data_IF_801955729297
#
_entry.id   IF_801955729297
#
_cell.length_a   1.000
_cell.length_b   1.000
_cell.length_c   1.000
_cell.angle_alpha   90.00
_cell.angle_beta   90.00
_cell.angle_gamma   90.00
#
_symmetry.space_group_name_H-M   'P 1'
#
loop_
_entity.id
_entity.type
_entity.pdbx_description
1 polymer ?
#
# COMPACT_ATOMS: atom_id res chain seq x y z
N UNK A 1 -10.75 -0.42 11.51
CA UNK A 1 -8.82 -0.62 11.42
C UNK A 1 -8.23 -0.04 12.54
N UNK A 2 -7.62 -0.90 12.90
CA UNK A 2 -6.47 -0.34 13.81
C UNK A 2 -4.82 0.18 13.28
N UNK A 3 -4.21 0.46 13.11
CA UNK A 3 -2.81 0.68 12.85
C UNK A 3 -1.63 0.24 13.91
N UNK A 4 -0.76 -0.84 13.82
CA UNK A 4 -0.36 -0.87 15.06
C UNK A 4 1.71 -0.83 14.89
N UNK A 5 2.02 0.35 15.30
CA UNK A 5 3.70 0.06 15.77
C UNK A 5 4.02 -0.69 16.40
N UNK A 6 4.77 -1.78 16.13
CA UNK A 6 5.57 -2.89 16.68
C UNK A 6 7.05 -2.07 17.08
N UNK A 7 7.18 -1.76 18.51
CA UNK A 7 8.51 -1.30 19.17
C UNK A 7 9.43 -2.39 18.81
N UNK A 8 11.20 -1.59 18.27
CA UNK A 8 12.14 -2.51 18.75
C UNK A 8 11.84 -3.43 17.38
N UNK A 9 11.72 -3.64 16.27
CA UNK A 9 11.76 -4.03 15.11
C UNK A 9 13.42 -3.04 14.41
N UNK A 10 14.22 -3.69 13.68
CA UNK A 10 14.91 -3.39 12.93
C UNK A 10 14.13 -2.35 11.50
N UNK A 11 13.22 -2.73 11.29
CA UNK A 11 12.51 -1.90 10.07
C UNK A 11 11.02 -1.44 11.42
N UNK A 12 10.61 -0.51 10.10
CA UNK A 12 9.31 0.41 10.66
C UNK A 12 8.06 0.19 9.69
N UNK A 13 7.29 -0.92 10.27
CA UNK A 13 5.95 -1.36 9.27
C UNK A 13 4.90 -0.67 10.04
N UNK A 14 3.87 -0.70 9.16
CA UNK A 14 2.46 -0.60 9.36
C UNK A 14 1.31 -1.56 9.00
N UNK A 15 0.92 -2.20 10.21
CA UNK A 15 -0.18 -3.35 10.36
C UNK A 15 -1.17 -2.67 10.37
N UNK A 16 -2.24 -2.96 9.91
CA UNK A 16 -3.39 -3.14 10.06
C UNK A 16 -4.45 -4.17 11.00
N UNK A 17 -4.61 -4.10 12.23
CA UNK A 17 -5.57 -4.75 12.61
C UNK A 17 -7.24 -4.66 12.45
N UNK A 18 -7.85 -5.90 12.11
CA UNK A 18 -8.70 -5.82 11.51
C UNK A 18 -9.58 -6.94 12.38
N UNK A 19 -11.24 -6.14 12.65
CA UNK A 19 -11.71 -7.15 13.04
C UNK A 19 -13.40 -6.77 12.04
N UNK A 20 -14.45 -7.72 12.47
CA UNK A 20 -15.65 -7.72 11.82
C UNK A 20 -15.65 -8.18 10.72
N UNK A 21 -17.09 -8.00 9.53
CA UNK A 21 -17.04 -8.73 8.85
C UNK A 21 -15.92 -9.18 7.69
N UNK A 22 -15.08 -8.00 7.38
CA UNK A 22 -13.56 -8.21 6.67
C UNK A 22 -12.69 -9.48 7.00
N UNK A 23 -13.37 -9.77 8.13
CA UNK A 23 -12.18 -10.82 8.36
C UNK A 23 -12.58 -12.40 7.75
N UNK A 24 -13.53 -12.68 7.56
CA UNK A 24 -14.24 -13.64 6.84
C UNK A 24 -13.88 -13.41 5.20
N UNK A 25 -13.88 -12.44 4.26
CA UNK A 25 -13.39 -12.51 3.60
C UNK A 25 -11.56 -12.41 3.86
N UNK A 26 -11.05 -11.67 4.55
CA UNK A 26 -9.36 -12.15 4.82
C UNK A 26 -9.05 -13.48 4.77
N UNK A 27 -9.86 -14.69 5.39
CA UNK A 27 -10.17 -16.21 5.92
C UNK A 27 -10.63 -17.11 4.24
N UNK A 28 -11.81 -16.07 3.72
CA UNK A 28 -11.90 -16.98 2.32
C UNK A 28 -10.31 -17.11 1.59
N UNK A 29 -9.85 -15.99 1.09
CA UNK A 29 -8.84 -15.93 0.32
C UNK A 29 -7.41 -16.26 0.98
N UNK A 30 -7.11 -16.60 2.06
CA UNK A 30 -6.34 -17.38 2.88
C UNK A 30 -6.45 -18.54 2.39
N UNK A 31 -7.70 -19.06 3.16
CA UNK A 31 -8.37 -20.65 2.79
C UNK A 31 -8.10 -21.27 0.94
N UNK A 32 -8.61 -19.87 0.84
CA UNK A 32 -7.93 -20.38 -1.20
C UNK A 32 -6.33 -21.02 -1.43
N UNK A 33 -5.88 -19.92 -0.99
CA UNK A 33 -4.21 -19.48 -1.05
C UNK A 33 -3.82 -21.06 -0.21
N UNK A 34 -4.06 -21.33 0.28
CA UNK A 34 -3.76 -22.74 1.67
C UNK A 34 -4.22 -23.62 0.81
N UNK A 35 -5.83 -23.70 -0.35
CA UNK A 35 -5.89 -24.81 -0.94
C UNK A 35 -4.99 -25.31 -2.25
N UNK A 36 -4.68 -23.88 -2.61
CA UNK A 36 -4.09 -23.88 -4.30
C UNK A 36 -2.49 -24.73 -3.70
N UNK A 37 -1.70 -24.23 -2.49
CA UNK A 37 -0.36 -24.57 -2.68
C UNK A 37 -0.56 -26.20 -1.70
N UNK A 38 -1.71 -26.44 -0.99
CA UNK A 38 -1.25 -27.75 -0.04
C UNK A 38 -2.52 -28.91 -0.59
N UNK A 39 -3.63 -28.63 -1.38
CA UNK A 39 -4.82 -29.00 -1.93
C UNK A 39 -5.38 -29.52 -0.64
N UNK A 40 -5.24 -28.74 0.40
CA UNK A 40 -6.15 -29.41 1.33
C UNK A 40 -7.26 -28.48 2.11
N UNK A 41 -8.54 -28.78 1.98
CA UNK A 41 -9.42 -27.40 2.36
C UNK A 41 -9.50 -27.69 4.16
N UNK A 42 -9.34 -25.87 4.43
CA UNK A 42 -9.57 -25.87 6.09
C UNK A 42 -10.59 -25.67 6.71
N UNK A 43 -10.65 -26.15 7.60
CA UNK A 43 -12.36 -26.18 8.51
C UNK A 43 -12.15 -24.45 9.00
N UNK A 44 -13.13 -23.45 8.16
CA UNK A 44 -12.97 -22.50 8.66
C UNK A 44 -14.44 -22.42 9.52
N UNK A 45 -14.12 -21.95 10.56
CA UNK A 45 -15.59 -21.43 11.73
C UNK A 45 -15.59 -20.25 11.09
N UNK A 46 -17.10 -20.27 11.20
CA UNK A 46 -17.84 -18.67 11.17
C UNK A 46 -17.05 -17.67 11.87
N UNK A 47 -16.81 -16.61 10.95
CA UNK A 47 -16.67 -15.55 11.96
C UNK A 47 -18.11 -14.52 12.65
N UNK A 48 -18.18 -14.75 14.29
CA UNK A 48 -19.13 -13.65 14.25
C UNK A 48 -18.55 -11.90 14.12
N UNK A 49 -20.09 -11.60 13.31
CA UNK A 49 -19.47 -10.53 13.64
C UNK A 49 -19.26 -9.83 14.40
N UNK A 50 -18.70 -9.21 14.70
CA UNK A 50 -18.94 -7.72 15.74
C UNK A 50 -19.19 -6.46 15.62
N UNK A 51 -19.87 -6.05 15.80
CA UNK A 51 -20.43 -4.75 15.42
C UNK A 51 -19.91 -3.74 16.02
N UNK A 52 -18.52 -3.28 16.26
CA UNK A 52 -17.80 -2.33 16.42
C UNK A 52 -18.11 -0.75 15.29
N UNK A 53 -17.54 0.56 15.51
CA UNK A 53 -17.68 1.56 14.65
C UNK A 53 -17.19 1.31 13.43
N UNK A 54 -18.46 1.72 12.63
CA UNK A 54 -18.08 0.88 10.95
C UNK A 54 -17.28 2.61 10.05
N UNK A 55 -16.28 1.51 10.09
CA UNK A 55 -15.02 1.79 9.44
C UNK A 55 -15.55 1.20 7.78
N UNK A 56 -15.86 1.69 6.80
CA UNK A 56 -15.85 1.04 5.33
C UNK A 56 -14.66 0.30 5.48
N UNK A 57 -14.62 -1.23 5.04
CA UNK A 57 -13.42 -1.59 4.38
C UNK A 57 -13.11 -2.55 3.42
N UNK A 58 -12.25 -2.74 2.38
CA UNK A 58 -12.26 -3.94 1.71
C UNK A 58 -11.18 -4.16 1.73
N UNK A 59 -11.27 -5.44 1.29
CA UNK A 59 -9.86 -6.65 0.72
C UNK A 59 -9.84 -6.40 -0.34
N UNK A 60 -8.47 -6.03 -0.90
CA UNK A 60 -8.10 -6.61 -2.34
C UNK A 60 -7.29 -7.47 -2.67
N UNK A 61 -7.47 -8.96 -3.02
CA UNK A 61 -6.55 -9.84 -2.91
C UNK A 61 -6.34 -9.29 -4.56
N UNK A 62 -4.60 -9.92 -4.71
CA UNK A 62 -4.12 -9.59 -5.60
C UNK A 62 -3.12 -10.84 -5.70
N UNK A 63 -2.53 -11.58 -6.93
CA UNK A 63 -1.59 -12.28 -7.14
C UNK A 63 -1.96 -13.55 -9.11
N UNK A 64 -1.60 -14.20 -8.59
CA UNK A 64 -1.44 -15.56 -10.03
C UNK A 64 -3.29 -15.68 -10.36
N UNK A 65 -4.43 -15.42 -9.30
CA UNK A 65 -5.51 -16.06 -9.26
C UNK A 65 -6.29 -15.19 -9.79
N UNK A 66 -5.93 -13.88 -9.86
CA UNK A 66 -6.76 -12.25 -9.95
C UNK A 66 -6.17 -12.01 -11.18
N UNK A 67 -6.95 -11.93 -12.48
CA UNK A 67 -7.17 -10.92 -13.56
C UNK A 67 -6.77 -9.64 -13.22
N UNK A 68 -6.00 -9.08 -14.34
CA UNK A 68 -5.72 -7.63 -14.15
C UNK A 68 -4.83 -6.87 -13.50
N UNK A 69 -3.67 -7.23 -12.72
CA UNK A 69 -3.45 -6.11 -11.99
C UNK A 69 -3.90 -5.44 -10.80
N UNK A 70 -5.01 -6.08 -10.46
CA UNK A 70 -5.92 -5.07 -10.02
C UNK A 70 -5.61 -4.16 -8.95
N UNK A 71 -4.41 -4.70 -8.01
CA UNK A 71 -4.03 -3.57 -7.25
C UNK A 71 -3.18 -2.33 -7.86
N UNK A 72 -2.41 -2.27 -8.88
CA UNK A 72 -2.03 -1.55 -9.72
C UNK A 72 -3.09 -0.16 -9.99
N UNK A 73 -4.19 -1.18 -10.62
CA UNK A 73 -5.26 0.01 -11.00
C UNK A 73 -5.73 0.83 -10.04
N UNK A 74 -5.96 -0.35 -9.24
CA UNK A 74 -6.73 0.67 -7.69
C UNK A 74 -6.03 1.30 -7.07
N UNK A 75 -4.21 1.34 -7.01
CA UNK A 75 -3.37 2.48 -6.87
C UNK A 75 -3.51 3.72 -7.80
N UNK A 76 -3.79 3.14 -8.88
CA UNK A 76 -3.42 4.60 -10.09
C UNK A 76 -4.96 5.25 -10.27
N UNK A 77 -5.70 4.70 -9.81
CA UNK A 77 -7.68 5.14 -9.52
C UNK A 77 -7.35 6.14 -8.72
N UNK A 78 -6.80 5.78 -6.83
CA UNK A 78 -6.96 6.73 -6.11
C UNK A 78 -5.78 7.75 -6.04
N UNK A 79 -4.99 7.32 -6.60
CA UNK A 79 -4.08 8.48 -7.10
C UNK A 79 -5.00 10.07 -7.70
N UNK A 80 -5.77 9.63 -9.21
CA UNK A 80 -6.38 10.12 -9.40
C UNK A 80 -8.01 10.86 -8.98
N UNK A 81 -8.46 10.18 -7.86
CA UNK A 81 -9.24 10.61 -6.77
C UNK A 81 -8.60 11.91 -6.15
N UNK A 82 -7.28 11.67 -5.87
CA UNK A 82 -6.97 12.32 -4.64
C UNK A 82 -7.32 14.12 -5.10
N UNK A 83 -7.51 14.86 -4.16
CA UNK A 83 -8.11 16.58 -4.25
C UNK A 83 -7.16 17.31 -3.81
N UNK A 84 -6.95 17.03 -2.55
CA UNK A 84 -5.74 17.50 -1.61
C UNK A 84 -4.51 17.49 -1.35
N UNK A 85 -4.52 16.29 -0.86
CA UNK A 85 -3.27 15.61 -0.50
C UNK A 85 -2.79 14.25 -0.55
N UNK A 86 -1.98 13.55 -1.65
CA UNK A 86 -1.98 12.42 -1.21
C UNK A 86 -0.32 12.10 -0.46
N UNK A 87 -0.37 10.91 -0.10
CA UNK A 87 0.71 10.34 0.78
C UNK A 87 0.91 9.19 0.49
N UNK A 88 1.97 8.27 -0.46
CA UNK A 88 2.66 6.93 -0.90
C UNK A 88 3.94 7.12 -0.05
N UNK A 89 3.84 5.74 0.85
CA UNK A 89 4.68 5.00 1.68
C UNK A 89 5.34 4.33 0.96
N UNK A 90 6.22 3.33 0.25
CA UNK A 90 6.81 2.41 -0.34
C UNK A 90 8.99 2.07 0.37
N UNK A 91 8.48 1.05 0.40
CA UNK A 91 10.79 0.75 0.72
C UNK A 91 11.13 0.42 -0.43
N UNK A 92 10.63 0.60 -1.90
CA UNK A 92 11.15 0.35 -2.37
C UNK A 92 9.98 1.20 -3.81
N UNK A 93 10.86 2.33 -4.39
CA UNK A 93 9.82 3.27 -5.32
C UNK A 93 10.58 2.67 -6.48
N UNK A 94 9.72 1.66 -7.30
CA UNK A 94 10.10 1.56 -8.68
C UNK A 94 8.99 1.42 -9.33
N UNK A 95 8.07 2.91 -10.12
CA UNK A 95 6.68 2.64 -10.54
C UNK A 95 6.66 2.01 -11.69
N UNK A 96 5.37 1.55 -11.93
CA UNK A 96 4.94 1.96 -13.70
C UNK A 96 4.84 3.23 -14.38
N UNK A 97 4.40 3.28 -15.50
CA UNK A 97 4.56 4.49 -16.23
C UNK A 97 3.13 5.12 -15.86
N UNK A 98 2.15 4.25 -15.73
CA UNK A 98 0.82 4.61 -14.96
C UNK A 98 0.79 5.41 -13.76
N UNK A 99 1.59 4.53 -12.89
CA UNK A 99 1.45 4.96 -11.44
C UNK A 99 2.32 5.98 -11.62
N UNK A 100 3.56 6.55 -12.16
CA UNK A 100 4.51 7.62 -12.44
C UNK A 100 3.83 8.51 -13.07
N UNK A 101 3.09 8.45 -14.29
CA UNK A 101 2.26 9.68 -14.55
C UNK A 101 0.63 10.15 -13.91
N UNK A 102 0.30 9.21 -13.13
CA UNK A 102 -0.67 9.86 -12.40
C UNK A 102 -0.52 10.16 -10.80
N UNK A 103 0.73 10.32 -10.45
CA UNK A 103 1.74 10.82 -9.36
C UNK A 103 1.87 12.47 -10.18
N UNK A 104 2.43 12.61 -11.25
CA UNK A 104 3.02 13.74 -11.88
C UNK A 104 1.11 14.92 -12.23
N UNK A 105 0.77 13.96 -12.64
CA UNK A 105 -0.57 14.60 -13.21
C UNK A 105 -1.52 15.15 -11.62
N UNK A 106 -1.28 14.53 -10.69
CA UNK A 106 -1.95 15.11 -9.68
C UNK A 106 -1.24 15.80 -8.69
N UNK A 107 -0.19 15.95 -8.51
CA UNK A 107 1.04 16.94 -8.24
C UNK A 107 0.51 18.16 -9.17
N UNK A 108 0.80 18.29 -10.66
CA UNK A 108 0.74 19.56 -11.71
C UNK A 108 -0.78 20.25 -11.68
N UNK A 109 -1.83 19.27 -11.09
CA UNK A 109 -3.12 19.69 -10.62
C UNK A 109 -3.34 20.43 -9.70
N UNK A 110 -2.54 20.51 -8.77
CA UNK A 110 -2.25 20.95 -7.02
C UNK A 110 -2.86 20.45 -5.88
N UNK A 111 -2.29 18.95 -5.74
CA UNK A 111 -2.50 17.92 -4.89
C UNK A 111 -1.19 18.19 -4.36
N UNK A 112 -1.06 17.94 -3.00
CA UNK A 112 0.10 17.69 -2.07
C UNK A 112 0.26 16.92 -2.26
N UNK A 113 1.27 16.14 -3.05
CA UNK A 113 1.67 14.72 -3.27
C UNK A 113 2.69 14.62 -2.24
N UNK A 114 3.05 13.51 -1.60
CA UNK A 114 4.55 13.33 -0.72
C UNK A 114 4.60 11.62 -0.77
N UNK A 115 5.68 11.33 -1.68
CA UNK A 115 6.58 10.12 -1.69
C UNK A 115 6.99 10.08 -0.34
N UNK A 116 6.89 9.19 0.38
CA UNK A 116 7.57 8.67 1.67
C UNK A 116 8.57 7.20 1.47
N UNK A 117 10.16 7.49 1.57
CA UNK A 117 10.84 6.37 1.58
C UNK A 117 11.68 6.12 2.37
N UNK A 118 12.12 4.75 2.12
CA UNK A 118 13.50 4.87 3.14
C UNK A 118 14.51 5.27 2.97
N UNK A 119 15.41 5.88 3.81
CA UNK A 119 16.80 6.73 3.23
C UNK A 119 17.74 5.77 3.36
N UNK A 120 17.60 4.58 4.34
CA UNK A 120 18.87 3.38 4.16
C UNK A 120 18.11 2.28 2.96
N UNK A 121 18.67 2.08 1.92
CA UNK A 121 18.23 1.01 1.13
C UNK A 121 19.38 0.11 0.78
N UNK A 122 19.26 -1.35 1.22
CA UNK A 122 20.02 -2.33 1.17
C UNK A 122 20.60 -3.05 -0.26
N UNK A 123 19.49 -2.33 -1.26
CA UNK A 123 20.22 -2.94 -2.81
C UNK A 123 19.89 -1.89 -3.51
N UNK A 124 21.54 -1.83 -4.26
CA UNK A 124 22.45 -0.76 -4.77
C UNK A 124 21.64 0.08 -5.80
N UNK A 125 21.34 -1.40 -6.70
CA UNK A 125 20.70 -1.25 -8.29
C UNK A 125 19.34 -0.37 -8.02
N UNK A 126 18.43 -0.96 -6.93
CA UNK A 126 17.14 -0.89 -6.55
C UNK A 126 17.59 1.08 -6.17
N UNK A 127 18.04 1.72 -5.64
CA UNK A 127 18.84 2.90 -5.52
C UNK A 127 19.18 3.48 -6.78
N UNK A 128 19.63 3.02 -7.18
CA UNK A 128 19.91 3.84 -8.79
C UNK A 128 18.75 3.96 -9.99
N UNK A 129 17.76 2.65 -9.44
CA UNK A 129 16.66 2.46 -10.83
C UNK A 129 15.71 4.00 -9.97
N UNK A 130 15.25 4.26 -8.39
CA UNK A 130 14.49 5.14 -7.76
C UNK A 130 15.27 6.31 -7.97
N UNK A 131 16.65 6.52 -8.41
CA UNK A 131 16.49 8.17 -8.68
C UNK A 131 16.74 8.12 -9.74
N UNK A 132 16.51 7.54 -11.01
CA UNK A 132 16.54 8.41 -12.19
C UNK A 132 14.93 9.04 -12.27
N UNK A 133 13.97 8.48 -11.40
CA UNK A 133 12.22 8.80 -11.27
C UNK A 133 12.54 10.14 -10.77
N UNK A 134 13.40 10.50 -10.14
CA UNK A 134 12.79 11.71 -8.77
C UNK A 134 13.36 12.96 -9.44
N UNK A 135 14.23 13.31 -10.67
CA UNK A 135 14.03 14.58 -11.12
C UNK A 135 12.84 14.51 -11.85
N UNK A 136 12.14 13.91 -12.59
CA UNK A 136 10.56 14.48 -12.72
C UNK A 136 9.67 14.14 -12.09
N UNK A 137 9.55 13.33 -10.89
CA UNK A 137 8.79 13.88 -9.62
C UNK A 137 8.67 14.96 -9.11
N UNK A 138 10.01 15.65 -8.57
CA UNK A 138 10.65 17.16 -8.61
C UNK A 138 10.20 18.21 -9.21
N UNK A 139 9.94 17.91 -10.26
CA UNK A 139 9.71 18.40 -11.55
C UNK A 139 8.11 18.94 -11.38
N UNK A 140 7.52 18.15 -11.38
CA UNK A 140 6.08 18.12 -11.01
C UNK A 140 5.95 18.89 -9.71
N UNK A 141 6.51 19.02 -8.78
CA UNK A 141 5.90 19.52 -7.52
C UNK A 141 5.81 18.36 -6.48
N UNK A 142 6.02 17.01 -6.64
CA UNK A 142 6.35 16.01 -5.80
C UNK A 142 6.79 16.04 -4.59
N UNK A 143 7.04 15.88 -3.36
CA UNK A 143 7.54 15.93 -2.50
C UNK A 143 7.95 14.29 -1.91
N UNK A 144 9.48 14.33 -2.35
CA UNK A 144 10.22 13.31 -1.88
C UNK A 144 10.84 13.75 -0.31
N UNK A 145 10.16 12.86 0.60
CA UNK A 145 10.99 12.39 1.72
C UNK A 145 11.28 11.15 2.17
N UNK A 146 12.92 11.45 2.78
CA UNK A 146 13.57 10.01 2.70
C UNK A 146 13.62 10.18 4.64
N UNK A 147 13.12 8.84 5.23
CA UNK A 147 12.59 8.67 6.25
C UNK A 147 13.96 8.16 7.23
N UNK A 148 14.61 8.49 7.88
CA UNK A 148 15.57 8.25 9.38
C UNK A 148 15.05 8.36 10.28
N UNK A 149 15.52 6.94 11.16
CA UNK A 149 17.57 6.46 11.31
C UNK A 149 17.08 4.68 10.77
N UNK A 150 15.47 4.33 10.27
CA UNK A 150 15.50 3.08 10.45
C UNK A 150 15.02 2.85 9.05
N UNK A 151 15.08 1.38 8.34
CA UNK A 151 14.35 1.03 7.16
C UNK A 151 13.09 1.25 7.38
N UNK A 152 12.18 1.83 6.87
CA UNK A 152 10.73 2.04 6.90
C UNK A 152 10.49 0.50 5.89
N UNK A 153 9.39 -0.21 6.02
CA UNK A 153 9.23 -1.20 4.95
C UNK A 153 8.10 -1.57 4.73
N UNK A 154 7.05 0.14 5.08
CA UNK A 154 5.58 -0.38 5.05
C UNK A 154 5.08 0.60 3.91
N UNK A 155 4.30 -0.18 2.97
CA UNK A 155 3.42 -0.03 1.93
C UNK A 155 2.00 0.96 2.11
N UNK A 156 1.90 1.64 2.07
CA UNK A 156 0.59 2.98 2.48
C UNK A 156 0.50 3.54 1.15
N UNK A 157 -0.64 3.97 1.11
CA UNK A 157 -1.41 4.83 0.17
C UNK A 157 -2.46 5.87 1.07
N UNK A 158 -2.61 7.12 1.51
CA UNK A 158 -3.57 7.73 1.55
C UNK A 158 -4.05 9.07 0.84
N UNK A 159 -5.19 9.30 0.88
CA UNK A 159 -5.93 9.79 -0.26
C UNK A 159 -6.83 11.50 1.11
N UNK A 160 -6.81 12.11 1.21
CA UNK A 160 -7.55 13.03 1.39
C UNK A 160 -8.21 13.01 2.50
N UNK A 161 -7.03 12.49 3.27
CA UNK A 161 -7.70 11.75 4.92
C UNK A 161 -8.81 11.24 4.99
N UNK A 162 -9.16 10.66 4.02
CA UNK A 162 -10.42 9.92 4.21
C UNK A 162 -10.25 8.62 3.12
N UNK A 163 -9.28 8.16 2.30
CA UNK A 163 -9.12 6.95 2.30
C UNK A 163 -7.63 6.57 2.29
N UNK A 164 -7.44 5.18 3.11
CA UNK A 164 -6.16 4.92 3.22
C UNK A 164 -6.29 3.50 2.22
N UNK A 165 -5.34 2.92 2.04
CA UNK A 165 -4.59 1.51 1.47
C UNK A 165 -3.33 1.51 2.40
N UNK A 166 -3.34 -0.32 2.39
CA UNK A 166 -2.49 -0.92 3.35
C UNK A 166 -1.89 -1.91 2.64
N UNK A 167 -0.74 -2.09 2.26
CA UNK A 167 -0.47 -3.16 0.91
C UNK A 167 0.67 -3.79 2.01
N UNK A 168 1.34 -5.48 1.36
CA UNK A 168 2.30 -6.13 1.15
C UNK A 168 2.54 -5.92 -0.15
N UNK A 169 2.45 -5.35 -1.11
CA UNK A 169 3.32 -4.51 -2.50
C UNK A 169 4.08 -3.80 -2.62
N UNK A 170 4.60 -3.64 -3.20
CA UNK A 170 5.91 -2.23 -3.48
C UNK A 170 5.11 -1.99 -4.90
#
# INVERSE_FOLDING_TARGET
AEAVFVPGHPHRELVARARGPIVSHMEAVFSSDWYLETGQLLDVSPVRPVHEEDVAAQLLPSGPAYPFGNAGETVVSLIHLAQHRLVLTTPYFVPDDATLSALRIAALSGVDVQLVRSAVNNKAVVRLAQQSYYAELLAAGVKIALYQPHFIHAKHLSVDDSVALISSIN
#
